data_IF_755709265834
#
_entry.id   IF_755709265834
#
_cell.length_a   1.000
_cell.length_b   1.000
_cell.length_c   1.000
_cell.angle_alpha   90.00
_cell.angle_beta   90.00
_cell.angle_gamma   90.00
#
_symmetry.space_group_name_H-M   'P 1'
#
loop_
_entity.id
_entity.type
_entity.pdbx_description
1 polymer ?
#
# COMPACT_ATOMS: atom_id res chain seq x y z
N UNK A 1 -2.83 2.10 -20.47
CA UNK A 1 -2.93 1.32 -19.34
C UNK A 1 -3.71 1.53 -18.32
N UNK A 2 -5.04 1.27 -17.96
CA UNK A 2 -6.15 1.54 -16.44
C UNK A 2 -5.36 1.53 -15.36
N UNK A 3 -5.22 3.18 -15.02
CA UNK A 3 -4.65 4.00 -13.50
C UNK A 3 -5.86 4.01 -12.70
N UNK A 4 -6.92 3.26 -12.52
CA UNK A 4 -8.12 3.66 -12.32
C UNK A 4 -9.23 2.15 -10.96
N UNK A 5 -7.71 1.42 -11.04
CA UNK A 5 -8.17 0.04 -10.41
C UNK A 5 -8.50 0.39 -8.81
N UNK A 6 -8.63 1.12 -8.51
CA UNK A 6 -8.84 1.78 -7.04
C UNK A 6 -10.13 2.79 -7.00
N UNK A 7 -10.00 3.48 -7.80
CA UNK A 7 -11.39 4.08 -8.26
C UNK A 7 -12.87 3.25 -8.66
N UNK A 8 -12.55 2.11 -9.48
CA UNK A 8 -13.30 1.20 -10.04
C UNK A 8 -13.78 0.48 -9.13
N UNK A 9 -12.62 -0.20 -8.39
CA UNK A 9 -13.26 -1.04 -6.86
C UNK A 9 -14.02 -0.41 -5.90
N UNK A 10 -13.60 1.02 -5.82
CA UNK A 10 -15.02 2.39 -4.66
C UNK A 10 -16.26 2.12 -5.83
N UNK A 11 -15.99 2.31 -6.47
CA UNK A 11 -17.39 2.26 -7.62
C UNK A 11 -18.04 1.18 -7.62
N UNK A 12 -17.51 -0.21 -7.95
CA UNK A 12 -18.42 -1.09 -7.67
C UNK A 12 -18.53 -1.72 -6.01
N UNK A 13 -18.04 -0.98 -5.11
CA UNK A 13 -18.49 -0.99 -4.07
C UNK A 13 -17.42 -2.23 -3.00
N UNK A 14 -16.40 -3.00 -3.43
CA UNK A 14 -15.74 -3.63 -3.14
C UNK A 14 -14.88 -3.22 -1.69
N UNK A 15 -14.26 -2.25 -2.13
CA UNK A 15 -14.02 -1.16 -1.29
C UNK A 15 -14.21 0.45 -0.79
N UNK A 16 -14.45 0.06 0.73
CA UNK A 16 -15.04 1.06 1.05
C UNK A 16 -13.81 2.34 2.11
N UNK A 17 -13.77 3.13 1.53
CA UNK A 17 -12.15 4.16 1.95
C UNK A 17 -12.96 4.86 3.25
N UNK A 18 -12.84 4.81 4.72
CA UNK A 18 -13.13 5.95 5.47
C UNK A 18 -12.32 6.88 5.73
N UNK A 19 -12.32 8.23 5.45
CA UNK A 19 -11.76 9.21 5.52
C UNK A 19 -10.99 9.35 6.62
N UNK A 20 -9.73 9.49 7.16
CA UNK A 20 -9.11 9.29 8.12
C UNK A 20 -8.22 10.72 8.15
N UNK A 21 -7.89 11.59 8.98
CA UNK A 21 -7.51 12.70 9.09
C UNK A 21 -5.67 11.93 8.72
N UNK A 22 -4.87 13.35 8.67
CA UNK A 22 -3.67 12.53 8.27
C UNK A 22 -2.52 12.12 9.27
N UNK A 23 -2.99 13.07 10.53
CA UNK A 23 -2.42 13.34 12.06
C UNK A 23 -3.49 11.64 12.21
N UNK A 24 -4.44 10.85 12.17
CA UNK A 24 -5.10 10.03 12.86
C UNK A 24 -5.05 8.84 12.11
N UNK A 25 -4.54 9.03 10.41
CA UNK A 25 -3.49 7.94 10.02
C UNK A 25 -2.72 7.36 10.59
N UNK A 26 -2.64 5.89 11.41
CA UNK A 26 -1.39 5.25 11.30
C UNK A 26 -0.10 5.71 10.42
N UNK A 27 0.50 6.85 9.95
CA UNK A 27 1.59 7.33 9.56
C UNK A 27 3.09 6.31 10.23
N UNK A 28 2.51 5.68 10.89
CA UNK A 28 3.35 5.01 11.77
C UNK A 28 3.69 3.84 11.81
N UNK A 29 2.69 2.86 10.95
CA UNK A 29 2.95 1.41 10.41
C UNK A 29 4.40 1.06 10.30
N UNK A 30 4.80 2.17 9.21
CA UNK A 30 6.33 1.93 8.72
C UNK A 30 6.91 2.86 8.89
N UNK A 31 6.75 3.41 9.76
CA UNK A 31 7.73 5.03 10.32
C UNK A 31 8.27 4.30 11.31
N UNK A 32 7.38 4.06 12.84
CA UNK A 32 8.91 2.96 13.43
C UNK A 32 9.79 2.00 12.87
N UNK A 33 10.72 1.48 13.28
CA UNK A 33 12.05 1.32 12.91
C UNK A 33 11.72 -0.14 12.56
N UNK A 34 10.91 -0.45 11.54
CA UNK A 34 10.63 -1.77 10.65
C UNK A 34 11.53 -2.13 10.21
N UNK A 35 12.22 -3.21 11.07
CA UNK A 35 13.29 -4.18 9.41
C UNK A 35 13.32 -4.35 8.65
N UNK A 36 13.76 -3.30 7.80
CA UNK A 36 14.12 -4.20 6.45
C UNK A 36 13.48 -5.29 5.88
N UNK A 37 13.85 -6.50 5.99
CA UNK A 37 13.82 -8.08 5.89
C UNK A 37 12.19 -8.20 6.26
N UNK A 38 11.36 -7.68 7.04
CA UNK A 38 10.32 -7.78 7.48
C UNK A 38 8.97 -6.56 6.04
N UNK A 39 9.69 -5.23 6.62
CA UNK A 39 9.57 -4.80 5.12
C UNK A 39 9.11 -5.40 3.59
N UNK A 40 10.24 -6.18 3.17
CA UNK A 40 10.93 -6.67 1.87
C UNK A 40 9.69 -8.00 1.91
N UNK A 41 9.97 -8.73 3.34
CA UNK A 41 9.01 -9.84 2.97
C UNK A 41 7.72 -9.22 3.12
N UNK A 42 7.14 -8.12 3.47
CA UNK A 42 5.41 -7.59 3.24
C UNK A 42 5.44 -7.39 2.37
N UNK A 43 6.33 -7.00 1.66
CA UNK A 43 6.47 -6.33 -0.01
C UNK A 43 5.96 -7.20 -1.08
N UNK A 44 7.11 -8.60 -0.72
CA UNK A 44 6.59 -9.96 -1.34
C UNK A 44 5.67 -10.45 -1.13
N UNK A 45 5.07 -10.53 -0.23
CA UNK A 45 3.70 -11.03 -0.16
C UNK A 45 2.45 -10.23 -0.76
N UNK A 46 2.85 -9.13 -0.53
CA UNK A 46 1.32 -8.24 -1.75
C UNK A 46 1.92 -8.30 -2.90
N UNK A 47 2.86 -8.87 -3.35
CA UNK A 47 3.44 -8.89 -5.04
C UNK A 47 4.15 -7.19 -5.28
N UNK A 48 4.59 -6.87 -4.44
CA UNK A 48 5.17 -5.30 -4.49
C UNK A 48 6.48 -5.39 -4.45
N UNK A 49 6.95 -5.86 -4.90
CA UNK A 49 8.06 -6.35 -5.09
C UNK A 49 8.73 -5.34 -5.76
N UNK A 50 9.96 -4.64 -5.89
CA UNK A 50 10.46 -3.65 -6.75
C UNK A 50 11.06 -4.35 -8.13
N UNK A 51 10.16 -4.61 -8.91
CA UNK A 51 11.05 -5.12 -10.57
C UNK A 51 11.70 -4.74 -11.28
N UNK A 52 11.41 -3.53 -10.89
CA UNK A 52 12.58 -2.08 -11.81
C UNK A 52 13.90 -2.27 -11.18
N UNK A 53 14.64 -3.13 -10.97
CA UNK A 53 15.88 -3.05 -10.95
C UNK A 53 16.15 -2.93 -12.27
N UNK A 54 17.02 -1.47 -12.70
CA UNK A 54 18.18 -1.59 -13.68
C UNK A 54 19.47 -2.46 -13.34
N UNK A 55 19.39 -3.79 -14.82
CA UNK A 55 20.45 -4.61 -15.00
C UNK A 55 21.57 -3.86 -15.26
#
# INVERSE_FOLDING_TARGET
>A
MNHHFIKEKIANGILTIQYIRSEEQCTNIFTKRFYEHIMRRLLGKLGMEDIHFPT
#
